data_IF_860970301001
#
_entry.id   IF_860970301001
#
_cell.length_a   1.000
_cell.length_b   1.000
_cell.length_c   1.000
_cell.angle_alpha   90.00
_cell.angle_beta   90.00
_cell.angle_gamma   90.00
#
_symmetry.space_group_name_H-M   'P 1'
#
loop_
_entity.id
_entity.type
_entity.pdbx_description
1 polymer ?
#
# COMPACT_ATOMS: atom_id res chain seq x y z
N UNK A 1 -3.25 -10.62 -13.76
CA UNK A 1 -1.81 -11.76 -13.92
C UNK A 1 -1.06 -11.08 -12.63
N UNK A 2 -0.75 -12.75 -12.28
CA UNK A 2 -0.08 -12.79 -11.02
C UNK A 2 1.34 -13.19 -11.46
N UNK A 3 2.28 -12.30 -10.72
CA UNK A 3 3.48 -12.35 -11.12
C UNK A 3 4.26 -12.48 -9.83
N UNK A 4 5.05 -14.54 -9.44
CA UNK A 4 5.49 -14.16 -8.51
C UNK A 4 7.53 -13.58 -9.00
N UNK A 5 8.20 -12.50 -7.91
CA UNK A 5 9.20 -12.27 -8.53
C UNK A 5 10.14 -12.10 -7.31
N UNK A 6 11.24 -13.29 -7.03
CA UNK A 6 12.73 -13.18 -6.47
C UNK A 6 13.59 -11.93 -6.73
N UNK A 7 14.73 -11.48 -5.99
CA UNK A 7 15.92 -10.51 -6.25
C UNK A 7 15.93 -10.33 -7.95
N UNK A 8 15.87 -10.78 -8.77
CA UNK A 8 15.48 -10.20 -9.96
C UNK A 8 14.49 -9.31 -10.39
N UNK A 9 13.47 -9.30 -9.35
CA UNK A 9 12.53 -8.69 -9.01
C UNK A 9 12.56 -7.09 -9.60
N UNK A 10 13.68 -6.06 -9.40
CA UNK A 10 13.30 -4.83 -9.78
C UNK A 10 13.73 -4.80 -10.90
N UNK A 11 14.49 -5.04 -11.91
CA UNK A 11 14.83 -4.80 -13.57
C UNK A 11 13.46 -5.76 -13.89
N UNK A 12 12.84 -6.80 -13.87
CA UNK A 12 11.73 -7.20 -14.87
C UNK A 12 10.47 -6.50 -13.89
N UNK A 13 10.13 -5.92 -12.78
CA UNK A 13 9.37 -4.75 -12.81
C UNK A 13 9.21 -3.71 -13.03
N UNK A 14 10.58 -2.91 -12.97
CA UNK A 14 10.65 -1.72 -13.81
C UNK A 14 10.68 -1.67 -15.53
N UNK A 15 10.94 -2.77 -16.21
CA UNK A 15 10.72 -2.90 -17.44
C UNK A 15 9.03 -3.35 -17.42
N UNK A 16 8.43 -4.20 -17.21
CA UNK A 16 7.21 -4.09 -16.94
C UNK A 16 6.10 -3.01 -16.53
N UNK A 17 6.42 -1.90 -15.81
CA UNK A 17 6.23 -0.85 -15.67
C UNK A 17 6.23 0.52 -16.63
N UNK A 18 7.99 0.36 -17.53
CA UNK A 18 8.23 0.95 -18.88
C UNK A 18 7.14 0.47 -19.86
N UNK A 19 6.78 -0.63 -19.45
CA UNK A 19 6.16 -1.49 -21.06
C UNK A 19 4.86 -1.22 -20.77
N UNK A 20 4.00 -1.04 -19.77
CA UNK A 20 2.95 -0.73 -19.21
C UNK A 20 2.55 0.50 -19.38
N UNK A 21 3.24 0.98 -19.81
CA UNK A 21 2.88 3.06 -19.79
C UNK A 21 2.63 3.22 -18.59
N UNK A 22 2.80 2.87 -17.35
CA UNK A 22 2.68 3.35 -16.61
C UNK A 22 0.69 3.91 -15.89
N UNK A 23 0.17 3.16 -16.50
CA UNK A 23 -1.07 3.14 -16.14
C UNK A 23 -2.01 2.16 -15.49
N UNK A 24 -0.91 1.36 -14.32
CA UNK A 24 -1.55 0.42 -13.38
C UNK A 24 -2.58 1.31 -12.61
N UNK A 25 -3.76 0.94 -12.20
CA UNK A 25 -4.42 1.63 -11.11
C UNK A 25 -4.85 0.94 -10.55
N UNK A 26 -4.47 -0.55 -10.23
CA UNK A 26 -4.55 -1.29 -9.48
C UNK A 26 -3.24 -2.72 -9.66
N UNK A 27 -2.95 -3.05 -8.25
CA UNK A 27 -1.93 -3.84 -7.93
C UNK A 27 -2.12 -4.97 -6.40
N UNK A 28 -2.07 -6.00 -6.95
CA UNK A 28 -2.30 -6.99 -6.18
C UNK A 28 -0.96 -7.74 -5.68
N UNK A 29 -0.61 -7.86 -4.44
CA UNK A 29 0.98 -8.43 -3.92
C UNK A 29 0.62 -9.39 -3.40
N UNK A 30 0.62 -11.07 -3.58
CA UNK A 30 -0.12 -12.25 -2.46
C UNK A 30 1.05 -13.25 -2.46
N UNK A 31 1.56 -13.38 -1.47
CA UNK A 31 2.55 -14.50 -1.24
C UNK A 31 3.95 -13.96 -1.47
N UNK A 32 4.31 -12.59 -1.98
CA UNK A 32 5.39 -12.31 -2.84
C UNK A 32 6.54 -11.90 -1.36
N UNK A 33 7.52 -12.54 -1.49
CA UNK A 33 8.73 -12.03 -0.60
C UNK A 33 9.12 -10.96 -1.75
N UNK A 34 9.08 -9.55 -1.12
CA UNK A 34 10.17 -8.21 -1.71
C UNK A 34 10.38 -7.49 -0.61
N UNK A 35 11.53 -6.76 -0.37
CA UNK A 35 11.88 -6.17 0.37
C UNK A 35 10.90 -4.78 0.33
N UNK A 36 10.84 -4.14 1.31
CA UNK A 36 10.41 -2.79 1.84
C UNK A 36 10.90 -1.65 0.67
N UNK A 37 12.16 -1.37 0.39
CA UNK A 37 13.10 -1.05 -0.32
C UNK A 37 12.13 -1.05 -1.86
N UNK A 38 12.21 -2.18 -2.31
CA UNK A 38 12.13 -2.75 -3.79
C UNK A 38 10.80 -2.33 -3.76
N UNK A 39 10.04 -2.67 -2.91
CA UNK A 39 8.32 -2.49 -3.57
C UNK A 39 7.84 -0.81 -3.32
N UNK A 40 9.25 0.10 -2.22
CA UNK A 40 9.01 1.70 -2.82
C UNK A 40 9.27 2.19 -3.78
N UNK A 41 10.47 1.37 -4.22
CA UNK A 41 11.23 1.70 -5.69
C UNK A 41 10.61 1.74 -6.90
N UNK A 42 9.37 0.55 -6.44
CA UNK A 42 8.34 -0.55 -7.65
C UNK A 42 7.39 0.92 -7.79
N UNK A 43 6.62 1.15 -6.60
CA UNK A 43 5.69 1.81 -6.74
C UNK A 43 6.04 3.31 -6.97
N UNK A 44 7.00 3.92 -6.94
CA UNK A 44 7.73 5.51 -7.60
C UNK A 44 7.10 5.18 -8.69
N UNK A 45 7.52 4.63 -9.35
CA UNK A 45 7.32 3.63 -10.95
C UNK A 45 5.64 4.13 -11.36
N UNK A 46 4.73 3.81 -10.26
CA UNK A 46 3.30 3.76 -10.71
C UNK A 46 2.65 4.82 -10.01
N UNK A 47 2.80 5.98 -11.01
CA UNK A 47 1.64 6.96 -9.81
C UNK A 47 0.26 7.46 -10.54
N UNK A 48 -0.03 6.65 -11.36
CA UNK A 48 -1.54 6.15 -11.58
C UNK A 48 -1.70 5.03 -10.49
N UNK A 49 -1.38 4.92 -9.30
CA UNK A 49 -2.00 3.52 -8.67
C UNK A 49 -3.31 4.16 -7.83
N UNK A 50 -4.68 3.21 -8.02
CA UNK A 50 -5.63 3.80 -7.30
C UNK A 50 -5.98 2.21 -6.44
N UNK A 51 -5.76 1.32 -6.78
CA UNK A 51 -5.93 0.18 -5.80
C UNK A 51 -4.60 -0.35 -5.64
N UNK A 52 -3.99 -0.46 -3.83
CA UNK A 52 -3.14 -1.33 -3.88
C UNK A 52 -3.49 -2.55 -2.48
N UNK A 53 -3.49 -3.49 -3.00
CA UNK A 53 -3.38 -4.81 -2.33
C UNK A 53 -2.27 -5.91 -1.79
N UNK A 54 -1.81 -5.62 -0.01
CA UNK A 54 -0.79 -6.87 0.15
C UNK A 54 -0.88 -7.67 0.95
N UNK A 55 -0.48 -8.95 0.44
CA UNK A 55 -1.23 -9.90 1.47
C UNK A 55 0.67 -10.50 1.85
N UNK A 56 0.91 -11.09 3.07
CA UNK A 56 2.37 -11.49 4.11
C UNK A 56 1.83 -12.79 3.83
N UNK A 57 0.63 -13.47 3.67
CA UNK A 57 -0.13 -15.04 4.69
C UNK A 57 0.50 -15.96 3.87
N UNK A 58 1.73 -16.15 3.02
CA UNK A 58 2.33 -17.00 2.75
C UNK A 58 4.10 -16.48 2.76
N UNK A 59 4.73 -15.18 3.51
CA UNK A 59 5.59 -15.22 3.12
C UNK A 59 6.21 -14.71 4.70
N UNK A 60 7.46 -15.90 5.13
CA UNK A 60 7.96 -15.16 6.97
C UNK A 60 8.21 -14.42 7.09
N UNK A 61 7.89 -13.98 7.94
CA UNK A 61 8.20 -12.92 9.02
C UNK A 61 9.60 -11.93 8.36
N UNK A 62 10.36 -12.39 8.39
CA UNK A 62 11.94 -12.07 7.72
C UNK A 62 11.98 -11.20 6.45
N UNK A 63 10.77 -11.66 5.63
CA UNK A 63 11.01 -10.93 4.14
C UNK A 63 9.45 -10.02 4.00
N UNK A 64 8.63 -10.06 5.05
CA UNK A 64 7.26 -9.76 5.23
C UNK A 64 7.23 -7.92 4.48
N UNK A 65 6.94 -7.29 3.16
CA UNK A 65 6.99 -6.34 2.64
C UNK A 65 6.28 -4.74 3.45
N UNK A 66 5.26 -5.79 4.59
CA UNK A 66 4.48 -4.44 5.30
C UNK A 66 5.46 -4.34 6.34
N UNK A 67 5.94 -3.35 6.35
CA UNK A 67 7.16 -3.09 7.48
C UNK A 67 6.85 -1.42 7.99
N UNK A 68 7.37 -0.99 8.92
CA UNK A 68 7.04 0.44 9.58
C UNK A 68 7.58 1.66 8.19
N UNK A 69 8.78 1.34 7.94
CA UNK A 69 9.18 1.81 6.96
C UNK A 69 8.50 2.26 5.24
N UNK A 70 7.56 0.68 5.47
CA UNK A 70 6.58 0.98 4.26
C UNK A 70 5.76 1.78 4.58
N UNK A 71 4.88 1.43 5.66
CA UNK A 71 3.45 2.16 6.22
C UNK A 71 3.80 4.02 5.74
N UNK A 72 5.31 4.14 6.67
CA UNK A 72 5.76 5.67 7.02
C UNK A 72 5.81 6.15 5.47
N UNK A 73 6.32 5.77 4.42
CA UNK A 73 6.68 5.69 3.12
C UNK A 73 5.67 6.33 2.18
N UNK A 74 3.84 5.98 3.02
CA UNK A 74 2.61 5.66 2.37
C UNK A 74 2.77 7.62 3.19
N UNK A 75 2.94 7.85 4.15
CA UNK A 75 2.10 8.96 4.93
C UNK A 75 2.49 10.49 3.77
N UNK A 76 1.56 11.16 3.92
CA UNK A 76 1.43 12.15 2.71
C UNK A 76 2.59 13.67 3.25
N UNK A 77 3.04 13.70 4.27
CA UNK A 77 3.65 14.60 5.10
C UNK A 77 5.11 14.66 4.30
N UNK A 78 5.60 12.85 3.75
CA UNK A 78 6.66 12.95 3.24
C UNK A 78 7.95 12.71 4.12
N UNK A 79 7.66 12.19 5.18
CA UNK A 79 8.56 12.38 6.11
C UNK A 79 9.38 10.73 5.80
N UNK A 80 9.18 9.98 5.03
CA UNK A 80 10.42 8.99 5.27
C UNK A 80 11.52 9.27 4.65
N UNK A 81 12.72 9.10 4.73
CA UNK A 81 13.88 9.28 4.78
C UNK A 81 14.32 8.67 3.30
N UNK A 82 13.68 8.15 2.77
CA UNK A 82 13.61 7.38 1.54
C UNK A 82 13.60 8.47 0.16
N UNK A 83 12.31 9.57 0.95
CA UNK A 83 11.49 10.32 0.11
C UNK A 83 12.38 11.26 -0.57
N UNK A 84 13.60 11.82 -1.11
CA UNK A 84 14.30 12.28 -1.55
C UNK A 84 13.44 13.38 -2.20
N UNK A 85 12.09 13.17 -2.74
CA UNK A 85 11.75 14.23 -3.52
C UNK A 85 10.24 15.06 -2.70
N UNK A 86 9.86 14.52 -1.24
CA UNK A 86 9.08 14.89 -0.54
C UNK A 86 7.68 14.90 -0.97
N UNK A 87 7.23 13.68 -2.25
CA UNK A 87 6.14 13.50 -2.89
C UNK A 87 5.37 12.22 -2.55
N UNK A 88 4.31 12.31 -2.12
CA UNK A 88 3.31 10.61 -1.63
C UNK A 88 4.12 10.24 -2.93
N UNK A 89 4.19 8.73 -1.93
CA UNK A 89 4.62 7.52 -2.85
C UNK A 89 3.65 7.36 -3.88
N UNK A 90 1.90 7.03 -3.28
CA UNK A 90 1.38 6.91 -4.12
C UNK A 90 0.08 7.57 -4.35
N UNK A 91 0.26 8.60 -5.22
CA UNK A 91 -0.88 10.63 -4.85
C UNK A 91 -1.92 10.14 -4.84
N UNK A 92 -2.19 8.93 -6.08
CA UNK A 92 -3.54 8.76 -6.49
C UNK A 92 -4.39 7.64 -5.82
N UNK A 93 -3.59 6.98 -4.65
CA UNK A 93 -4.01 5.71 -3.84
C UNK A 93 -5.33 6.07 -3.18
N UNK A 94 -6.46 5.31 -3.64
CA UNK A 94 -8.15 5.39 -2.80
C UNK A 94 -8.17 3.90 -2.35
N UNK A 95 -7.74 2.84 -1.93
CA UNK A 95 -7.97 1.63 -1.88
C UNK A 95 -6.46 1.19 -1.55
N UNK A 96 -7.19 0.62 0.18
CA UNK A 96 -5.34 -0.14 0.73
C UNK A 96 -6.07 -1.10 0.97
N UNK A 97 -5.58 -2.56 1.02
CA UNK A 97 -5.82 -3.48 1.47
C UNK A 97 -4.52 -4.24 2.11
N UNK A 98 -3.94 -4.31 3.08
CA UNK A 98 -3.19 -4.41 3.89
C UNK A 98 -3.78 -6.50 5.21
N UNK A 99 -3.40 -7.47 4.26
CA UNK A 99 -3.58 -8.46 4.52
C UNK A 99 -2.09 -8.80 5.52
N UNK A 100 -1.82 -8.51 7.03
CA UNK A 100 -0.78 -8.83 7.89
C UNK A 100 -1.17 -10.30 8.65
N UNK A 101 -0.30 -11.16 8.82
CA UNK A 101 0.12 -12.21 9.34
C UNK A 101 1.24 -11.86 10.11
N UNK A 102 0.83 -12.11 11.59
CA UNK A 102 2.06 -11.60 12.69
C UNK A 102 1.64 -10.80 13.85
N UNK A 103 2.92 -11.11 14.46
CA UNK A 103 2.34 -9.69 16.38
C UNK A 103 2.91 -8.55 15.53
N UNK A 104 4.30 -7.77 14.71
CA UNK A 104 4.57 -7.45 14.85
C UNK A 104 4.26 -5.77 14.22
N UNK A 105 2.82 -5.76 14.07
CA UNK A 105 2.51 -4.52 13.19
C UNK A 105 1.51 -3.78 14.24
N UNK A 106 2.43 -2.43 13.33
CA UNK A 106 2.59 -1.18 14.32
C UNK A 106 0.74 -0.28 13.72
N UNK A 107 -0.18 -1.00 14.80
CA UNK A 107 -1.30 -0.31 14.62
C UNK A 107 -1.69 1.61 14.44
N UNK A 108 -0.84 2.02 15.30
CA UNK A 108 -0.92 3.40 15.42
C UNK A 108 -0.31 4.20 14.60
N UNK A 109 0.61 3.46 14.23
CA UNK A 109 1.39 4.26 13.15
C UNK A 109 0.72 3.62 11.47
N UNK A 110 0.11 2.45 11.46
CA UNK A 110 -1.04 2.99 10.51
C UNK A 110 -2.30 3.77 10.40
N UNK A 111 -2.49 3.94 11.40
CA UNK A 111 -4.19 4.65 11.81
C UNK A 111 -3.81 6.41 11.22
N UNK A 112 -2.41 6.77 12.08
CA UNK A 112 -1.98 7.46 11.19
C UNK A 112 -1.41 7.96 9.90
N UNK A 113 -0.85 6.96 9.58
CA UNK A 113 -0.80 7.25 7.91
C UNK A 113 -2.29 7.36 7.18
N UNK A 114 -3.18 6.39 7.60
CA UNK A 114 -4.10 6.41 7.01
C UNK A 114 -4.83 7.82 7.67
N UNK A 115 -4.69 8.42 8.58
CA UNK A 115 -5.32 10.21 8.85
C UNK A 115 -4.43 10.81 8.12
N UNK A 116 -3.67 10.98 7.64
CA UNK A 116 -2.74 12.26 6.60
C UNK A 116 -3.14 11.78 5.38
N UNK A 117 -4.02 10.78 4.90
CA UNK A 117 -4.87 10.63 3.69
C UNK A 117 -5.97 10.44 3.63
N UNK A 118 -6.46 10.71 5.28
CA UNK A 118 -8.09 10.62 4.93
C UNK A 118 -8.68 12.36 4.74
N UNK A 119 -9.78 12.80 3.58
CA UNK A 119 -10.33 13.96 3.70
C UNK A 119 -11.45 13.94 4.20
N UNK A 120 -11.70 14.44 5.52
CA UNK A 120 -13.05 13.95 6.37
C UNK A 120 -14.50 14.82 5.37
N UNK A 121 -14.44 15.63 4.14
CA UNK A 121 -15.49 16.17 3.84
C UNK A 121 -14.81 15.93 2.16
N UNK A 122 -16.34 15.35 1.68
CA UNK A 122 -16.50 15.33 0.05
C UNK A 122 -16.56 16.45 -0.07
N UNK A 123 -16.99 17.66 0.41
CA UNK A 123 -17.10 19.00 -0.02
C UNK A 123 -15.79 19.79 -0.27
N UNK A 124 -14.54 19.42 0.46
CA UNK A 124 -13.51 19.49 0.24
C UNK A 124 -12.43 19.02 -0.99
N UNK A 125 -12.89 17.57 -0.98
CA UNK A 125 -12.79 17.03 -1.94
C UNK A 125 -13.03 17.38 -3.62
N UNK A 126 -14.06 18.19 -3.62
CA UNK A 126 -14.32 19.23 -4.59
C UNK A 126 -13.49 20.40 -5.15
N UNK A 127 -12.65 20.71 -4.17
CA UNK A 127 -12.15 22.39 -4.03
C UNK A 127 -11.01 21.34 -4.79
N UNK A 128 -10.66 22.31 -6.40
CA UNK A 128 -9.14 21.67 -7.23
C UNK A 128 -7.92 21.55 -6.92
N UNK A 129 -7.51 22.23 -5.82
CA UNK A 129 -6.01 21.91 -5.12
C UNK A 129 -5.89 20.91 -4.36
N UNK A 130 -7.03 20.09 -3.70
CA UNK A 130 -6.92 18.67 -2.93
C UNK A 130 -7.06 17.61 -4.01
N UNK A 131 -6.14 17.72 -4.98
CA UNK A 131 -6.32 16.47 -6.51
C UNK A 131 -5.39 15.27 -6.02
N UNK A 132 -5.16 14.97 -4.46
CA UNK A 132 -4.69 13.80 -3.81
C UNK A 132 -6.14 13.02 -3.40
N UNK A 133 -6.66 11.81 -4.56
CA UNK A 133 -7.69 10.84 -3.86
C UNK A 133 -7.35 10.81 -2.71
N UNK A 134 -8.77 10.33 -1.72
CA UNK A 134 -8.46 10.28 -0.34
C UNK A 134 -8.29 9.00 -0.27
N UNK A 135 -8.00 7.87 0.60
CA UNK A 135 -8.46 6.47 0.95
C UNK A 135 -9.86 6.29 1.36
N UNK A 136 -10.35 5.96 0.52
CA UNK A 136 -11.84 5.48 0.95
C UNK A 136 -12.50 3.73 1.44
N UNK A 137 -10.81 3.15 1.31
CA UNK A 137 -11.28 1.60 1.68
C UNK A 137 -9.85 1.05 2.76
N UNK A 138 -10.39 0.50 3.83
CA UNK A 138 -9.31 -0.13 4.46
C UNK A 138 -9.55 -1.29 4.69
N UNK A 139 -8.79 -2.88 4.20
CA UNK A 139 -9.32 -3.69 5.00
C UNK A 139 -7.62 -4.94 5.74
N UNK A 140 -8.44 -4.54 6.57
CA UNK A 140 -7.24 -5.87 7.56
C UNK A 140 -7.81 -6.36 8.09
N UNK A 141 -7.41 -7.88 7.62
CA UNK A 141 -8.17 -9.38 7.86
C UNK A 141 -7.33 -9.70 9.37
N UNK A 142 -8.10 -9.92 9.88
CA UNK A 142 -7.59 -10.28 11.47
C UNK A 142 -7.35 -12.04 11.06
N UNK A 143 -5.85 -12.03 11.41
CA UNK A 143 -5.75 -13.55 11.23
C UNK A 143 -6.72 -14.58 12.69
N UNK A 144 -7.38 -14.85 12.62
CA UNK A 144 -7.96 -15.66 13.81
C UNK A 144 -7.55 -17.44 13.29
N UNK A 145 -6.51 -17.52 14.65
CA UNK A 145 -5.91 -18.69 14.93
C UNK A 145 -7.13 -19.50 15.74
N UNK A 146 -7.77 -19.90 14.25
CA UNK A 146 -8.85 -21.42 14.85
C UNK A 146 -10.15 -20.77 15.39
N UNK A 147 -11.00 -20.85 14.38
CA UNK A 147 -12.99 -21.35 14.57
C UNK A 147 -13.36 -20.28 14.44
N UNK A 148 -14.13 -20.37 13.09
CA UNK A 148 -15.37 -19.69 12.89
C UNK A 148 -15.79 -18.02 12.26
N UNK A 149 -16.37 -17.98 11.29
CA UNK A 149 -16.38 -17.03 10.32
C UNK A 149 -17.05 -15.69 10.88
N UNK A 150 -16.55 -14.44 10.65
CA UNK A 150 -17.30 -13.32 10.77
C UNK A 150 -16.30 -12.07 9.52
N UNK A 151 -16.66 -12.27 7.94
CA UNK A 151 -16.02 -10.98 7.74
C UNK A 151 -16.57 -9.62 8.16
N UNK A 152 -15.94 -8.67 9.01
CA UNK A 152 -16.24 -7.21 9.20
C UNK A 152 -15.83 -6.32 8.08
N UNK A 153 -16.69 -6.20 6.92
CA UNK A 153 -16.40 -5.38 6.15
C UNK A 153 -16.63 -3.91 7.09
N UNK A 154 -15.96 -3.17 7.80
CA UNK A 154 -16.25 -1.50 8.09
C UNK A 154 -16.23 -0.65 6.75
N UNK A 155 -17.61 -0.54 6.15
CA UNK A 155 -17.84 0.73 5.50
C UNK A 155 -17.56 1.95 6.35
N UNK A 156 -16.55 2.61 6.24
CA UNK A 156 -17.10 3.85 7.31
C UNK A 156 -17.45 4.92 5.77
N UNK A 157 -19.20 5.08 6.34
CA UNK A 157 -19.73 6.42 5.37
C UNK A 157 -19.90 8.00 5.82
#
# INVERSE_FOLDING_TARGET
>A
MFILLPAVAKREFSAFISRSSCNITKLSLQGISISHVDLISALRLILSLKELSISNSKVSEHYNPITPEFITSLHTSGQSELNIFRLPLVPKLCVLSLEFEGTAFDDAMFIDMISSRWLPDPEYATLHWCRLPAISSVKVPVANSGRDSLQTSTVLG
#
